data_IF_665922198762
#
_entry.id   IF_665922198762
#
_cell.length_a   1.000
_cell.length_b   1.000
_cell.length_c   1.000
_cell.angle_alpha   90.00
_cell.angle_beta   90.00
_cell.angle_gamma   90.00
#
_symmetry.space_group_name_H-M   'P 1'
#
loop_
_entity.id
_entity.type
_entity.pdbx_description
1 polymer ?
#
# COMPACT_ATOMS: atom_id res chain seq x y z
N UNK A 1 3.58 -23.94 -6.63
CA UNK A 1 4.10 -22.77 -6.86
C UNK A 1 4.70 -21.73 -5.48
N UNK A 2 5.46 -21.90 -4.99
CA UNK A 2 5.65 -20.71 -3.62
C UNK A 2 5.53 -19.36 -4.51
N UNK A 3 5.14 -18.47 -3.81
CA UNK A 3 5.16 -16.78 -3.80
C UNK A 3 5.69 -15.71 -2.56
N UNK A 4 5.84 -15.21 -2.82
CA UNK A 4 5.93 -13.98 -1.97
C UNK A 4 4.95 -12.71 -1.23
N UNK A 5 5.30 -11.74 -0.43
CA UNK A 5 3.74 -10.87 -0.10
C UNK A 5 4.13 -9.98 -1.24
N UNK A 6 2.94 -9.61 -2.24
CA UNK A 6 3.43 -8.25 -3.58
C UNK A 6 3.82 -9.25 -4.44
N UNK A 7 3.86 -10.50 -5.24
CA UNK A 7 3.92 -10.91 -6.28
C UNK A 7 2.78 -11.01 -6.96
N UNK A 8 2.73 -10.63 -8.27
CA UNK A 8 1.56 -10.79 -8.81
C UNK A 8 1.05 -12.14 -10.31
N UNK A 9 0.30 -12.66 -9.94
CA UNK A 9 -0.25 -13.54 -10.68
C UNK A 9 -1.74 -13.26 -11.53
N UNK A 10 -1.66 -14.13 -12.78
CA UNK A 10 -2.53 -14.14 -13.61
C UNK A 10 -2.91 -15.53 -13.19
N UNK A 11 -4.39 -15.62 -12.83
CA UNK A 11 -4.77 -16.98 -12.97
C UNK A 11 -5.92 -17.16 -13.80
N UNK A 12 -5.63 -18.34 -14.72
CA UNK A 12 -6.25 -18.47 -15.94
C UNK A 12 -7.19 -20.01 -16.11
N UNK A 13 -7.22 -20.88 -14.66
CA UNK A 13 -8.15 -21.95 -14.21
C UNK A 13 -8.59 -21.32 -12.84
N UNK A 14 -9.74 -21.52 -12.36
CA UNK A 14 -10.16 -21.93 -11.01
C UNK A 14 -10.34 -23.06 -10.68
N UNK A 15 -10.49 -24.14 -11.48
CA UNK A 15 -10.64 -25.66 -11.17
C UNK A 15 -10.02 -26.53 -12.03
N UNK A 16 -8.63 -26.29 -12.12
CA UNK A 16 -7.63 -26.69 -12.76
C UNK A 16 -7.63 -28.55 -12.49
N UNK A 17 -7.75 -29.03 -13.69
CA UNK A 17 -8.10 -30.77 -13.76
C UNK A 17 -8.81 -31.00 -12.67
N UNK A 18 -10.19 -30.43 -12.77
CA UNK A 18 -11.40 -30.67 -12.08
C UNK A 18 -11.52 -30.84 -10.45
N UNK A 19 -10.07 -30.12 -10.48
CA UNK A 19 -9.63 -30.19 -8.34
C UNK A 19 -10.33 -28.76 -7.89
N UNK A 20 -11.31 -28.93 -7.19
CA UNK A 20 -11.91 -27.92 -6.28
C UNK A 20 -11.09 -27.68 -5.45
N UNK A 21 -10.30 -26.14 -5.00
CA UNK A 21 -9.23 -25.56 -4.23
C UNK A 21 -8.00 -25.37 -5.26
N UNK A 22 -7.83 -26.00 -6.76
CA UNK A 22 -6.17 -25.39 -7.17
C UNK A 22 -6.57 -24.95 -7.84
N UNK A 23 -6.18 -23.44 -8.09
CA UNK A 23 -6.15 -22.70 -9.58
C UNK A 23 -4.30 -22.69 -10.22
N UNK A 24 -4.96 -22.51 -11.51
CA UNK A 24 -3.61 -22.53 -12.56
C UNK A 24 -3.34 -21.13 -12.29
N UNK A 25 -2.17 -20.56 -12.73
CA UNK A 25 -1.70 -19.40 -12.60
C UNK A 25 -0.06 -19.42 -12.82
N UNK A 26 -0.16 -17.90 -13.58
CA UNK A 26 1.12 -17.52 -14.27
C UNK A 26 1.87 -16.52 -13.53
N UNK A 27 2.76 -16.75 -12.97
CA UNK A 27 3.51 -15.94 -12.85
C UNK A 27 3.92 -14.62 -13.90
N UNK A 28 4.13 -13.29 -13.95
CA UNK A 28 3.69 -12.10 -14.74
C UNK A 28 4.94 -11.46 -14.56
N UNK A 29 5.52 -10.97 -14.80
CA UNK A 29 7.21 -9.62 -14.89
C UNK A 29 6.26 -8.29 -14.77
N UNK A 30 7.00 -7.50 -14.91
CA UNK A 30 6.61 -6.13 -15.38
C UNK A 30 6.49 -5.47 -16.49
N UNK A 31 6.20 -6.35 -17.53
CA UNK A 31 5.25 -5.77 -18.73
C UNK A 31 4.11 -6.69 -18.43
N UNK A 32 3.73 -7.46 -17.77
CA UNK A 32 2.84 -8.23 -17.29
C UNK A 32 2.55 -9.67 -18.52
N UNK A 33 4.02 -9.90 -18.57
CA UNK A 33 4.10 -11.27 -19.16
C UNK A 33 3.85 -12.10 -18.80
N UNK A 34 2.86 -13.46 -19.38
CA UNK A 34 3.33 -15.02 -18.44
C UNK A 34 4.51 -15.56 -18.73
N UNK A 35 4.98 -15.76 -17.73
CA UNK A 35 6.69 -16.65 -17.67
C UNK A 35 6.70 -17.80 -16.89
N UNK A 36 6.03 -17.84 -16.03
CA UNK A 36 6.12 -19.22 -14.91
C UNK A 36 5.05 -19.78 -14.99
N UNK A 37 4.11 -20.64 -15.77
CA UNK A 37 3.25 -21.79 -14.99
C UNK A 37 2.93 -22.55 -13.50
N UNK A 38 2.06 -22.65 -13.00
CA UNK A 38 2.15 -23.10 -11.37
C UNK A 38 0.86 -22.88 -10.93
N UNK A 39 0.43 -24.02 -10.08
CA UNK A 39 -0.49 -24.07 -9.19
C UNK A 39 -0.46 -23.73 -8.14
N UNK A 40 -1.66 -22.95 -7.63
CA UNK A 40 -1.71 -22.31 -6.24
C UNK A 40 -2.77 -22.37 -6.11
N UNK A 41 -3.20 -22.59 -4.29
CA UNK A 41 -4.65 -22.84 -3.81
C UNK A 41 -5.15 -21.90 -3.97
N UNK A 42 -6.57 -21.86 -3.74
CA UNK A 42 -7.64 -21.35 -4.04
C UNK A 42 -7.65 -20.56 -2.70
N UNK A 43 -8.27 -19.02 -2.96
CA UNK A 43 -8.42 -18.42 -1.67
C UNK A 43 -9.68 -19.09 -0.29
N UNK A 44 -10.66 -20.27 -0.78
CA UNK A 44 -11.56 -20.43 0.38
C UNK A 44 -9.92 -22.17 0.65
N UNK A 45 -9.42 -22.23 0.04
CA UNK A 45 -8.61 -23.65 0.41
C UNK A 45 -7.76 -23.12 1.17
N UNK A 46 -6.93 -21.60 1.22
CA UNK A 46 -5.97 -21.07 2.28
C UNK A 46 -6.81 -20.59 3.48
N UNK A 47 -8.01 -20.26 3.22
CA UNK A 47 -8.78 -19.98 4.49
C UNK A 47 -8.98 -21.01 5.39
N UNK A 48 -9.49 -22.03 5.06
CA UNK A 48 -9.66 -23.33 5.42
C UNK A 48 -8.45 -23.95 6.03
N UNK A 49 -7.41 -23.94 5.69
CA UNK A 49 -6.08 -24.20 6.09
C UNK A 49 -5.32 -23.29 7.24
N UNK A 50 -5.79 -22.07 7.42
CA UNK A 50 -5.62 -21.32 8.31
C UNK A 50 -6.53 -21.40 9.51
N UNK A 51 -7.72 -21.20 9.21
CA UNK A 51 -8.59 -21.37 10.24
C UNK A 51 -8.25 -23.19 11.33
N UNK A 52 -7.90 -24.09 10.57
CA UNK A 52 -7.58 -25.39 10.96
C UNK A 52 -6.53 -25.63 11.39
N UNK A 53 -5.36 -24.51 11.69
CA UNK A 53 -3.92 -24.38 11.91
C UNK A 53 -4.64 -23.62 13.51
N UNK A 54 -4.98 -22.45 13.49
CA UNK A 54 -5.44 -21.70 14.67
C UNK A 54 -6.38 -22.54 15.58
N UNK A 55 -7.14 -23.47 14.91
CA UNK A 55 -7.95 -23.78 15.91
C UNK A 55 -7.27 -25.35 16.60
N UNK A 56 -5.96 -25.88 16.09
CA UNK A 56 -5.35 -26.71 16.45
C UNK A 56 -3.73 -26.01 18.09
N UNK A 57 -4.21 -24.99 17.09
CA UNK A 57 -3.32 -23.69 18.24
C UNK A 57 -3.96 -23.79 19.87
N UNK A 58 -4.86 -23.90 20.13
CA UNK A 58 -5.34 -23.68 21.78
C UNK A 58 -5.82 -22.49 22.06
N UNK A 59 -5.88 -21.35 21.27
CA UNK A 59 -6.35 -20.06 21.60
C UNK A 59 -7.97 -19.87 22.20
N UNK A 60 -7.81 -19.07 22.58
CA UNK A 60 -9.80 -18.84 22.87
C UNK A 60 -10.17 -18.53 22.08
N UNK A 61 -11.48 -18.15 21.51
CA UNK A 61 -12.37 -17.95 20.48
C UNK A 61 -12.10 -16.25 20.21
N UNK A 62 -11.56 -15.90 21.15
CA UNK A 62 -11.55 -14.49 21.27
C UNK A 62 -9.94 -14.10 20.50
N UNK A 63 -9.13 -15.11 20.49
CA UNK A 63 -7.86 -14.53 19.98
C UNK A 63 -7.70 -15.21 18.68
N UNK A 64 -9.00 -15.71 17.85
CA UNK A 64 -8.90 -15.88 16.56
C UNK A 64 -9.07 -14.38 15.83
N UNK A 65 -7.25 -14.63 15.29
CA UNK A 65 -7.02 -13.36 14.23
C UNK A 65 -7.96 -13.72 12.89
N UNK A 66 -8.39 -12.33 12.74
CA UNK A 66 -9.27 -12.43 10.89
C UNK A 66 -8.09 -13.15 10.42
N UNK A 67 -8.76 -14.12 9.50
CA UNK A 67 -8.43 -14.46 8.22
C UNK A 67 -7.65 -13.23 7.03
N UNK A 68 -6.56 -13.29 7.08
CA UNK A 68 -5.51 -12.34 6.02
C UNK A 68 -6.59 -12.48 4.60
N UNK A 69 -6.38 -11.43 4.03
CA UNK A 69 -6.74 -11.34 2.36
C UNK A 69 -5.54 -11.69 2.04
N UNK A 70 -5.14 -12.84 1.28
CA UNK A 70 -4.11 -13.82 0.94
C UNK A 70 -3.95 -13.24 -0.47
N UNK A 71 -5.43 -13.09 -1.15
CA UNK A 71 -4.92 -13.14 -2.43
C UNK A 71 -5.86 -11.37 -2.97
N UNK A 72 -5.29 -10.49 -3.36
CA UNK A 72 -6.20 -9.47 -3.83
C UNK A 72 -6.13 -9.36 -5.60
N UNK A 73 -7.25 -8.85 -5.76
CA UNK A 73 -7.61 -8.61 -7.62
C UNK A 73 -7.11 -7.85 -7.63
N UNK A 74 -6.06 -7.53 -8.19
CA UNK A 74 -5.33 -6.38 -9.12
C UNK A 74 -5.76 -6.41 -10.35
N UNK A 75 -5.48 -5.23 -10.71
CA UNK A 75 -5.83 -4.52 -12.65
C UNK A 75 -5.14 -3.90 -12.88
N UNK A 76 -4.11 -3.48 -13.96
CA UNK A 76 -3.03 -2.99 -14.36
C UNK A 76 -3.66 -2.06 -14.84
N UNK A 77 -3.39 -1.05 -14.52
CA UNK A 77 -3.46 0.74 -14.59
C UNK A 77 -2.30 1.08 -15.39
N UNK A 78 -2.06 1.70 -16.58
CA UNK A 78 -1.45 2.47 -17.27
C UNK A 78 -0.98 3.67 -16.58
N UNK A 79 0.16 4.23 -16.57
CA UNK A 79 0.31 5.41 -16.07
C UNK A 79 1.47 5.80 -16.77
N UNK A 80 1.26 7.24 -17.10
CA UNK A 80 2.47 7.86 -17.38
C UNK A 80 3.19 9.11 -16.64
N UNK A 81 2.51 9.04 -15.15
CA UNK A 81 2.70 9.69 -14.57
C UNK A 81 3.93 9.43 -13.35
N UNK A 82 4.41 10.06 -12.50
CA UNK A 82 5.56 9.87 -11.42
C UNK A 82 4.63 9.54 -10.40
N UNK A 83 4.53 8.49 -9.78
CA UNK A 83 3.83 7.34 -9.05
C UNK A 83 3.77 8.33 -7.21
N UNK A 84 3.52 8.44 -6.24
CA UNK A 84 4.11 9.16 -5.11
C UNK A 84 4.54 7.82 -4.39
N UNK A 85 5.70 8.24 -3.23
CA UNK A 85 6.04 7.10 -3.04
C UNK A 85 5.96 6.99 -1.30
N UNK A 86 5.21 6.23 -0.74
CA UNK A 86 4.27 6.37 0.79
C UNK A 86 5.43 4.91 1.44
N UNK A 87 6.52 5.62 2.54
CA UNK A 87 7.31 4.86 3.41
C UNK A 87 6.48 4.04 4.56
N UNK A 88 6.75 3.46 5.06
CA UNK A 88 5.98 2.87 5.94
C UNK A 88 7.17 1.85 7.22
N UNK A 89 7.52 2.95 8.10
CA UNK A 89 7.97 2.19 9.10
C UNK A 89 8.06 2.31 10.81
N UNK A 90 8.72 1.56 11.22
CA UNK A 90 8.66 2.51 12.91
C UNK A 90 9.85 3.80 13.38
N UNK A 91 10.60 3.72 12.17
CA UNK A 91 11.87 4.95 12.09
C UNK A 91 11.71 4.74 11.27
N UNK A 92 11.00 6.09 10.29
CA UNK A 92 10.96 6.71 9.10
C UNK A 92 11.78 7.72 8.89
N UNK A 93 12.16 8.61 9.53
CA UNK A 93 12.85 10.06 9.13
C UNK A 93 14.29 9.94 8.14
N UNK A 94 14.96 9.25 8.63
CA UNK A 94 16.61 8.68 8.01
C UNK A 94 16.27 8.48 6.22
N UNK A 95 15.62 7.12 6.48
CA UNK A 95 15.06 6.96 5.03
C UNK A 95 14.76 8.10 4.24
N UNK A 96 14.03 8.86 4.62
CA UNK A 96 13.29 9.73 3.67
C UNK A 96 14.37 10.43 3.21
N UNK A 97 15.07 11.46 4.78
CA UNK A 97 16.12 12.05 4.38
C UNK A 97 17.33 11.30 3.68
N UNK A 98 17.43 10.61 3.50
CA UNK A 98 18.96 9.69 2.93
C UNK A 98 18.17 9.78 1.34
N UNK A 99 17.29 9.27 1.29
CA UNK A 99 16.65 9.10 0.03
C UNK A 99 16.58 10.44 -1.14
N UNK A 100 16.20 11.21 -0.35
CA UNK A 100 15.89 12.72 -0.95
C UNK A 100 17.20 13.72 -1.33
N UNK A 101 18.28 13.23 -0.12
CA UNK A 101 19.59 13.58 -0.22
C UNK A 101 20.63 12.97 -1.60
N UNK A 102 20.18 11.77 -1.61
CA UNK A 102 20.94 10.82 -2.99
C UNK A 102 20.23 10.76 -3.99
N UNK A 103 18.81 11.13 -3.69
CA UNK A 103 18.40 11.17 -5.35
C UNK A 103 17.46 12.09 -5.43
N UNK A 104 17.46 13.64 -5.00
CA UNK A 104 16.88 14.70 -4.92
C UNK A 104 16.42 15.26 -6.85
N UNK A 105 17.30 14.52 -7.94
CA UNK A 105 16.83 14.78 -9.01
C UNK A 105 15.54 14.00 -9.22
N UNK A 106 15.13 13.16 -8.75
CA UNK A 106 13.88 12.01 -8.93
C UNK A 106 12.97 12.13 -7.65
N UNK A 107 13.34 12.29 -6.35
CA UNK A 107 12.60 12.77 -5.57
C UNK A 107 12.40 13.53 -4.55
N UNK A 108 11.51 14.13 -4.50
CA UNK A 108 10.73 15.27 -3.44
C UNK A 108 10.02 14.89 -2.29
N UNK A 109 10.34 15.84 -0.92
CA UNK A 109 9.42 15.28 0.00
C UNK A 109 8.17 16.13 -0.08
N UNK A 110 6.72 15.75 0.01
CA UNK A 110 5.55 16.68 0.10
C UNK A 110 5.61 17.24 1.36
N UNK A 111 5.98 18.34 1.86
CA UNK A 111 5.60 19.09 2.83
C UNK A 111 4.05 19.40 3.62
N UNK A 112 3.47 18.46 4.45
CA UNK A 112 2.26 19.36 5.16
C UNK A 112 2.29 20.89 4.92
N UNK A 113 1.31 21.49 4.64
CA UNK A 113 1.04 22.96 4.68
C UNK A 113 0.21 23.41 5.93
N UNK A 114 0.72 24.74 6.98
CA UNK A 114 -0.21 24.39 7.57
C UNK A 114 -1.11 25.82 7.52
N UNK A 115 -2.18 24.99 7.53
CA UNK A 115 -3.42 26.42 7.54
C UNK A 115 -4.41 26.36 8.77
N UNK A 116 -4.46 27.81 8.93
CA UNK A 116 -5.97 28.18 9.42
C UNK A 116 -7.19 27.70 8.90
N UNK A 117 -7.78 26.44 8.93
CA UNK A 117 -9.21 26.38 8.67
C UNK A 117 -10.55 26.51 9.39
N UNK A 118 -11.71 26.50 8.96
CA UNK A 118 -12.58 26.29 9.76
C UNK A 118 -13.03 24.84 10.01
N UNK A 119 -13.72 24.84 11.21
CA UNK A 119 -14.46 23.55 11.57
C UNK A 119 -15.06 22.41 10.25
N UNK A 120 -15.55 23.05 9.68
CA UNK A 120 -16.47 22.73 8.37
C UNK A 120 -15.49 22.32 7.12
N UNK A 121 -14.74 22.52 7.13
CA UNK A 121 -13.98 22.56 6.12
C UNK A 121 -12.58 21.42 6.66
N UNK A 122 -12.25 21.07 7.91
CA UNK A 122 -11.37 20.36 8.80
C UNK A 122 -12.34 18.95 8.32
N UNK A 123 -13.74 18.80 8.54
CA UNK A 123 -14.48 17.74 8.50
C UNK A 123 -14.79 17.45 7.74
N UNK A 124 -14.97 17.98 6.20
CA UNK A 124 -15.00 17.60 4.97
C UNK A 124 -14.55 17.46 3.69
N UNK A 125 -12.90 16.69 4.23
CA UNK A 125 -11.91 16.38 3.89
C UNK A 125 -11.95 15.14 3.26
N UNK A 126 -12.95 14.36 3.44
CA UNK A 126 -13.29 13.23 2.95
C UNK A 126 -14.33 12.88 1.98
N UNK A 127 -14.94 14.22 1.81
CA UNK A 127 -15.82 14.45 0.48
C UNK A 127 -15.25 15.02 -0.85
N UNK A 128 -14.35 16.05 -0.10
CA UNK A 128 -13.82 17.11 -1.04
C UNK A 128 -12.67 16.55 -1.45
N UNK A 129 -12.69 17.00 -3.11
CA UNK A 129 -11.63 16.64 -4.08
C UNK A 129 -10.70 17.29 -4.11
N UNK A 130 -10.01 18.17 -2.86
CA UNK A 130 -9.10 19.05 -2.69
C UNK A 130 -7.71 18.59 -1.57
N UNK A 131 -8.46 17.97 -1.02
CA UNK A 131 -7.33 17.80 0.31
C UNK A 131 -7.08 15.84 -0.19
N UNK A 132 -5.74 15.64 0.44
CA UNK A 132 -5.13 14.52 0.31
C UNK A 132 -5.36 14.02 2.06
N UNK A 133 -5.05 14.51 2.70
CA UNK A 133 -5.00 14.86 4.35
C UNK A 133 -4.77 16.12 4.96
N UNK A 134 -5.37 15.86 6.34
CA UNK A 134 -5.47 16.98 6.71
C UNK A 134 -5.72 16.51 8.42
N UNK A 135 -4.97 17.42 8.97
CA UNK A 135 -4.00 16.83 11.13
C UNK A 135 -4.51 17.51 11.43
N UNK A 136 -5.41 17.43 12.50
CA UNK A 136 -5.66 18.73 13.37
C UNK A 136 -4.28 19.22 14.64
N UNK A 137 -3.76 20.17 14.51
CA UNK A 137 -2.80 20.71 15.52
C UNK A 137 -3.11 21.85 16.15
N UNK A 138 -3.66 21.31 17.38
CA UNK A 138 -4.36 22.56 18.07
C UNK A 138 -5.30 23.44 17.63
N UNK A 139 -4.41 24.30 16.82
CA UNK A 139 -4.97 25.63 16.39
C UNK A 139 -5.33 25.71 15.41
N UNK A 140 -4.33 25.17 14.39
CA UNK A 140 -3.66 25.15 13.04
C UNK A 140 -4.59 23.49 12.39
N UNK A 141 -3.85 23.15 11.06
CA UNK A 141 -3.89 22.21 10.48
C UNK A 141 -2.93 21.96 9.66
N UNK A 142 -2.30 20.61 9.48
CA UNK A 142 -1.48 20.66 8.41
C UNK A 142 -2.48 19.74 7.43
N UNK A 143 -2.09 20.29 6.36
CA UNK A 143 -2.65 19.79 4.98
C UNK A 143 -1.74 19.34 4.18
N UNK A 144 -2.11 18.63 3.22
CA UNK A 144 -1.68 17.58 2.00
C UNK A 144 -2.78 18.27 0.78
N UNK A 145 -2.79 18.97 -0.22
CA UNK A 145 -3.18 19.38 -1.02
C UNK A 145 -3.52 18.55 -2.00
N UNK A 146 -4.33 18.09 -3.07
CA UNK A 146 -4.29 17.54 -4.18
C UNK A 146 -3.38 18.02 -5.67
N UNK A 147 -3.42 19.67 -5.21
CA UNK A 147 -2.62 20.23 -6.51
C UNK A 147 -1.27 20.60 -5.93
N UNK A 148 -0.71 20.58 -4.90
CA UNK A 148 0.13 20.52 -4.40
C UNK A 148 1.47 18.96 -4.43
N UNK A 149 0.46 18.00 -4.57
CA UNK A 149 1.10 16.82 -5.40
C UNK A 149 0.87 16.47 -6.75
N UNK A 150 -0.03 17.73 -7.56
CA UNK A 150 0.01 17.65 -8.93
C UNK A 150 1.09 18.09 -9.20
N UNK A 151 1.60 19.13 -8.60
CA UNK A 151 2.43 20.08 -8.92
C UNK A 151 3.74 19.37 -9.15
N UNK A 152 3.93 18.89 -7.75
CA UNK A 152 5.37 18.29 -7.93
C UNK A 152 5.47 17.03 -9.19
N UNK A 153 4.56 16.06 -9.16
CA UNK A 153 4.17 15.82 -10.26
C UNK A 153 4.91 16.12 -11.51
N UNK A 154 4.12 17.43 -11.76
CA UNK A 154 4.50 17.81 -13.06
C UNK A 154 5.81 18.27 -13.26
N UNK A 155 6.65 18.44 -12.19
CA UNK A 155 8.07 18.57 -12.23
C UNK A 155 9.00 17.45 -12.23
N UNK A 156 8.30 16.53 -12.37
CA UNK A 156 8.96 14.87 -12.89
C UNK A 156 9.41 14.41 -11.73
N UNK A 157 8.86 14.95 -10.20
CA UNK A 157 9.51 13.81 -8.98
C UNK A 157 7.98 13.01 -8.94
N UNK A 158 8.61 12.10 -8.15
CA UNK A 158 7.93 11.29 -7.42
C UNK A 158 8.07 11.58 -6.03
N UNK A 159 6.70 12.17 -5.59
CA UNK A 159 6.64 12.65 -4.35
C UNK A 159 6.15 11.48 -3.17
N UNK A 160 7.49 11.71 -1.79
CA UNK A 160 7.60 10.92 -0.88
C UNK A 160 6.74 11.36 -0.03
N UNK A 161 5.73 10.92 0.60
CA UNK A 161 4.74 11.30 1.59
C UNK A 161 4.32 10.48 3.13
N UNK A 162 4.61 11.47 3.89
CA UNK A 162 4.34 10.84 5.13
C UNK A 162 3.09 10.88 5.55
N UNK A 163 2.05 9.99 5.41
CA UNK A 163 0.92 10.09 5.07
C UNK A 163 0.23 9.08 6.24
N UNK A 164 -0.90 9.36 6.62
CA UNK A 164 -1.91 8.22 7.31
C UNK A 164 -2.39 7.04 6.31
N UNK A 165 -3.17 6.01 7.28
CA UNK A 165 -3.34 4.81 6.34
C UNK A 165 -4.64 5.03 5.61
N UNK A 166 -5.53 5.85 6.25
CA UNK A 166 -6.45 6.96 5.45
C UNK A 166 -6.51 8.10 4.69
N UNK A 167 -5.44 8.72 4.33
CA UNK A 167 -4.95 9.15 3.22
C UNK A 167 -4.67 8.61 2.28
N UNK A 168 -3.93 7.35 2.28
CA UNK A 168 -3.39 6.45 1.22
C UNK A 168 -5.28 5.79 0.66
N UNK A 169 -6.15 5.21 1.32
CA UNK A 169 -7.13 4.89 0.49
C UNK A 169 -7.89 6.44 0.07
N UNK A 170 -7.72 7.37 0.37
CA UNK A 170 -8.32 9.01 -0.70
C UNK A 170 -7.50 8.89 -1.77
N UNK A 171 -5.83 8.38 -1.76
CA UNK A 171 -5.31 8.61 -2.91
C UNK A 171 -5.55 7.97 -3.85
N UNK A 172 -6.44 6.59 -3.64
CA UNK A 172 -7.01 5.45 -4.45
C UNK A 172 -8.41 5.80 -4.99
N UNK A 173 -8.90 6.90 -4.09
CA UNK A 173 -10.55 6.83 -4.39
C UNK A 173 -9.97 8.70 -5.71
N UNK A 174 -9.04 9.30 -5.70
CA UNK A 174 -8.55 10.12 -6.41
C UNK A 174 -7.94 9.76 -7.34
N UNK A 175 -8.04 8.28 -8.00
CA UNK A 175 -7.21 7.73 -9.07
C UNK A 175 -6.21 7.89 -9.05
N UNK A 176 -4.85 8.34 -7.59
CA UNK A 176 -3.97 8.58 -7.39
C UNK A 176 -3.15 7.00 -6.84
N UNK A 177 -2.26 6.09 -7.24
CA UNK A 177 -1.62 4.83 -6.87
C UNK A 177 -0.63 5.00 -6.34
N UNK A 178 -0.47 5.17 -5.04
CA UNK A 178 0.88 5.49 -4.45
C UNK A 178 1.51 4.28 -4.52
N UNK A 179 3.17 4.04 -4.66
CA UNK A 179 4.20 2.89 -4.34
C UNK A 179 3.91 2.86 -2.88
N UNK A 180 3.69 1.74 -2.20
CA UNK A 180 3.54 1.69 -0.94
C UNK A 180 5.08 0.79 -0.37
N UNK A 181 6.12 1.20 0.23
CA UNK A 181 7.69 0.17 0.65
C UNK A 181 7.33 0.55 2.46
N UNK A 182 7.13 -0.86 3.05
CA UNK A 182 7.00 -1.01 4.68
C UNK A 182 8.85 -1.74 4.52
N UNK A 183 9.27 -1.01 5.22
CA UNK A 183 10.32 -1.17 5.56
C UNK A 183 10.19 -1.51 7.11
N UNK A 184 11.26 -2.78 7.01
CA UNK A 184 10.91 -4.06 8.36
C UNK A 184 12.08 -4.07 8.75
N UNK A 185 12.85 -3.89 9.96
CA UNK A 185 13.36 -4.49 11.37
C UNK A 185 13.48 -6.01 11.62
N UNK A 186 14.22 -7.00 11.72
CA UNK A 186 14.24 -7.79 12.38
C UNK A 186 13.99 -8.09 13.90
N UNK A 187 15.08 -7.09 14.25
CA UNK A 187 15.14 -6.74 15.94
C UNK A 187 14.87 -5.30 16.60
N UNK A 188 15.18 -5.09 17.53
CA UNK A 188 14.94 -4.00 18.51
C UNK A 188 15.94 -3.41 17.99
N UNK A 189 17.04 -4.09 18.34
CA UNK A 189 18.57 -3.37 18.00
C UNK A 189 18.32 -2.71 16.26
N UNK A 190 17.97 -3.12 15.77
CA UNK A 190 18.14 -2.21 14.28
C UNK A 190 17.46 -1.05 14.08
N UNK A 191 16.34 -0.48 15.19
CA UNK A 191 15.60 0.45 15.09
C UNK A 191 16.53 1.87 15.79
N UNK A 192 17.39 1.08 16.54
CA UNK A 192 18.18 1.78 17.64
C UNK A 192 19.88 2.12 17.29
N UNK A 193 19.99 1.88 15.88
CA UNK A 193 21.53 1.98 15.46
C UNK A 193 21.25 2.91 14.49
#
# INVERSE_FOLDING_TARGET
>A
MSGFKGEIVYVDNTLFMGVNGRWRAWRVDHEGRQRQCGIIPSEWRVQEEEASRQRRSKGRISDMKPLKHLYERVERVPSSQRRPLVLVSAYLAPFMQALIDEHGDKFAQCVPECRALNASEGEGVSTSGQWIEVRRREQLFEVISVSALEHMISQGYHCVLDITPHAIVRLHSLRIYPILIRIKFKSAKQVLL
#
